data_IF_861550427752
#
_entry.id   IF_861550427752
#
_cell.length_a   1.000
_cell.length_b   1.000
_cell.length_c   1.000
_cell.angle_alpha   90.00
_cell.angle_beta   90.00
_cell.angle_gamma   90.00
#
_symmetry.space_group_name_H-M   'P 1'
#
loop_
_entity.id
_entity.type
_entity.pdbx_description
1 polymer ?
#
# COMPACT_ATOMS: atom_id res chain seq x y z
N UNK A 1 -40.20 21.49 27.35
CA UNK A 1 -38.55 21.81 27.17
C UNK A 1 -38.28 20.38 25.92
N UNK A 2 -37.37 21.46 24.79
CA UNK A 2 -37.46 20.25 23.44
C UNK A 2 -35.70 20.36 23.81
N UNK A 3 -34.86 19.28 24.22
CA UNK A 3 -33.73 19.18 24.00
C UNK A 3 -32.73 19.97 22.04
N UNK A 4 -31.99 20.75 22.48
CA UNK A 4 -31.05 20.86 21.34
C UNK A 4 -29.72 20.43 21.36
N UNK A 5 -29.37 19.00 20.74
CA UNK A 5 -28.37 18.59 20.84
C UNK A 5 -27.78 19.23 19.78
N UNK A 6 -26.21 19.62 19.69
CA UNK A 6 -25.46 20.07 19.07
C UNK A 6 -24.18 19.08 18.92
N UNK A 7 -23.63 18.41 17.61
CA UNK A 7 -22.98 17.49 17.43
C UNK A 7 -21.80 18.26 17.06
N UNK A 8 -21.13 18.55 17.85
CA UNK A 8 -19.71 19.69 17.19
C UNK A 8 -18.75 18.34 16.56
N UNK A 9 -18.05 17.80 15.45
CA UNK A 9 -17.54 17.41 14.78
C UNK A 9 -15.88 17.84 14.77
N UNK A 10 -15.69 17.94 15.96
CA UNK A 10 -13.93 18.31 16.03
C UNK A 10 -13.18 18.19 15.62
N UNK A 11 -12.76 16.77 15.17
CA UNK A 11 -12.14 16.20 14.26
C UNK A 11 -12.65 15.19 13.45
N UNK A 12 -11.82 15.42 12.00
CA UNK A 12 -12.15 14.26 10.80
C UNK A 12 -10.90 14.20 10.01
N UNK A 13 -10.84 12.62 9.22
CA UNK A 13 -9.73 12.39 9.00
C UNK A 13 -10.03 11.44 7.59
N UNK A 14 -9.84 11.96 6.68
CA UNK A 14 -9.94 10.84 5.36
C UNK A 14 -8.89 10.73 4.64
N UNK A 15 -8.35 9.90 4.44
CA UNK A 15 -6.96 9.21 3.41
C UNK A 15 -7.89 8.08 2.37
N UNK A 16 -7.23 9.10 0.82
CA UNK A 16 -7.15 8.01 -0.08
C UNK A 16 -5.87 6.84 0.13
N UNK A 17 -6.37 5.97 -0.32
CA UNK A 17 -5.03 4.79 -0.46
C UNK A 17 -5.09 4.12 -1.60
N UNK A 18 -4.14 3.55 -2.05
CA UNK A 18 -4.11 2.90 -2.97
C UNK A 18 -3.59 1.28 -2.80
N UNK A 19 -4.40 0.57 -3.00
CA UNK A 19 -3.89 -0.76 -2.62
C UNK A 19 -3.56 -1.79 -4.25
N UNK A 20 -2.78 -2.86 -4.35
CA UNK A 20 -1.98 -3.30 -5.26
C UNK A 20 -2.09 -4.76 -4.74
N UNK A 21 -2.19 -5.53 -5.77
CA UNK A 21 -1.55 -7.61 -5.78
C UNK A 21 -1.18 -7.82 -6.99
N UNK A 22 0.01 -8.21 -6.73
CA UNK A 22 0.98 -8.96 -7.70
C UNK A 22 1.13 -10.65 -7.38
N UNK A 23 0.60 -11.00 -8.61
CA UNK A 23 1.17 -13.04 -8.67
C UNK A 23 1.86 -13.20 -9.63
N UNK A 24 2.99 -13.64 -9.29
CA UNK A 24 3.72 -14.12 -10.46
C UNK A 24 4.14 -16.24 -10.24
N UNK A 25 4.57 -15.73 -11.47
CA UNK A 25 4.96 -17.59 -11.70
C UNK A 25 6.48 -17.92 -12.57
N UNK A 26 7.50 -18.57 -12.30
CA UNK A 26 8.39 -19.02 -12.98
C UNK A 26 7.99 -20.27 -13.51
N UNK A 27 8.35 -20.16 -14.99
CA UNK A 27 8.23 -21.13 -15.80
C UNK A 27 9.56 -22.05 -16.54
N UNK A 28 8.77 -23.45 -16.27
CA UNK A 28 10.01 -24.01 -17.31
C UNK A 28 9.84 -23.35 -18.81
N UNK A 29 10.92 -23.41 -19.36
CA UNK A 29 11.59 -22.44 -20.63
C UNK A 29 11.36 -23.72 -21.85
N UNK A 30 12.00 -25.07 -21.41
CA UNK A 30 11.44 -26.64 -21.63
C UNK A 30 9.96 -26.96 -22.06
N UNK A 31 9.66 -26.62 -21.09
CA UNK A 31 7.99 -27.93 -20.78
C UNK A 31 7.05 -26.88 -20.61
N UNK A 32 7.31 -25.15 -20.43
CA UNK A 32 6.26 -24.17 -19.95
C UNK A 32 5.42 -24.49 -18.75
N UNK A 33 5.53 -25.32 -18.09
CA UNK A 33 5.40 -26.00 -16.70
C UNK A 33 5.40 -24.88 -15.76
N UNK A 34 4.70 -24.62 -14.75
CA UNK A 34 5.06 -23.84 -13.22
C UNK A 34 6.03 -24.46 -12.67
N UNK A 35 6.80 -23.89 -12.25
CA UNK A 35 8.20 -24.30 -11.32
C UNK A 35 8.06 -23.72 -9.87
N UNK A 36 7.14 -22.84 -9.81
CA UNK A 36 7.17 -21.58 -9.01
C UNK A 36 5.88 -20.51 -8.90
N UNK A 37 6.03 -20.12 -7.84
CA UNK A 37 4.77 -18.93 -7.93
C UNK A 37 5.34 -18.50 -6.66
N UNK A 38 4.50 -17.30 -6.69
CA UNK A 38 4.29 -16.26 -5.43
C UNK A 38 3.19 -15.11 -5.74
N UNK A 39 2.45 -15.02 -4.29
CA UNK A 39 1.85 -13.37 -4.61
C UNK A 39 1.91 -12.42 -3.12
N UNK A 40 1.93 -11.49 -3.31
CA UNK A 40 1.96 -10.74 -2.36
C UNK A 40 1.15 -9.41 -2.65
N UNK A 41 0.69 -8.43 -1.50
CA UNK A 41 -0.27 -7.50 -1.85
C UNK A 41 -0.01 -6.18 -0.65
N UNK A 42 0.14 -5.30 -0.97
CA UNK A 42 0.37 -4.07 -0.50
C UNK A 42 -0.14 -2.43 -0.81
N UNK A 43 0.12 -1.69 0.17
CA UNK A 43 -1.32 -0.71 0.28
C UNK A 43 -0.63 0.87 0.45
N UNK A 44 -0.56 1.77 -0.18
CA UNK A 44 -0.37 3.41 0.02
C UNK A 44 -1.03 4.36 0.34
N UNK A 45 -1.22 5.17 1.00
CA UNK A 45 -1.77 6.34 1.09
C UNK A 45 -1.22 7.52 0.30
N UNK A 46 -1.96 8.02 -0.69
CA UNK A 46 -1.96 8.66 -1.79
C UNK A 46 -2.24 10.38 -1.61
N UNK A 47 -3.28 10.54 -0.46
CA UNK A 47 -4.06 11.99 0.34
C UNK A 47 -4.28 11.85 1.66
N UNK A 48 -4.26 12.91 1.86
CA UNK A 48 -5.10 12.91 3.25
C UNK A 48 -6.00 14.06 3.32
N UNK A 49 -6.68 14.38 4.44
CA UNK A 49 -7.39 15.39 4.61
C UNK A 49 -8.06 15.18 6.09
N UNK A 50 -7.51 16.47 6.67
CA UNK A 50 -7.81 16.55 8.24
C UNK A 50 -8.70 17.63 8.84
N UNK A 51 -9.33 17.50 9.00
CA UNK A 51 -9.41 18.45 10.39
C UNK A 51 -9.70 18.48 11.71
N UNK A 52 -8.55 19.52 12.29
CA UNK A 52 -8.34 19.33 13.80
C UNK A 52 -8.74 20.58 14.51
N UNK A 53 -9.67 20.41 15.80
CA UNK A 53 -9.82 21.48 16.06
C UNK A 53 -10.53 23.01 15.94
N UNK A 54 -10.75 22.36 14.14
CA UNK A 54 -11.50 23.54 13.64
C UNK A 54 -10.83 23.87 11.83
N UNK A 55 -9.30 23.74 12.32
CA UNK A 55 -8.44 23.90 11.30
C UNK A 55 -8.05 22.98 10.53
N UNK A 56 -8.71 23.45 8.84
CA UNK A 56 -8.29 22.02 7.90
C UNK A 56 -6.95 22.01 7.52
N UNK A 57 -6.18 20.51 7.37
CA UNK A 57 -5.41 20.46 6.59
C UNK A 57 -5.13 19.22 5.22
N UNK A 58 -4.56 19.54 4.43
CA UNK A 58 -4.49 18.50 3.50
C UNK A 58 -3.23 18.42 2.90
N UNK A 59 -3.27 16.95 2.59
CA UNK A 59 -1.74 16.71 2.68
C UNK A 59 -1.61 15.93 1.18
N UNK A 60 -1.15 15.67 0.10
CA UNK A 60 -0.66 14.92 -1.14
C UNK A 60 0.60 14.76 -1.31
N UNK A 61 0.20 13.14 -1.29
CA UNK A 61 2.13 12.70 -1.65
C UNK A 61 1.83 12.47 -3.24
N UNK A 62 2.72 12.87 -3.70
CA UNK A 62 3.47 12.32 -5.73
C UNK A 62 2.61 11.50 -5.77
N UNK A 63 1.66 10.67 -6.63
CA UNK A 63 1.05 9.65 -6.87
C UNK A 63 2.32 8.78 -7.38
N UNK A 64 3.21 9.43 -8.10
CA UNK A 64 4.12 8.12 -9.25
C UNK A 64 5.04 7.88 -8.04
N UNK A 65 5.51 8.32 -6.96
CA UNK A 65 6.50 8.14 -6.21
C UNK A 65 5.55 6.80 -5.15
N UNK A 66 4.45 7.22 -4.94
CA UNK A 66 3.52 6.40 -3.98
C UNK A 66 3.53 4.97 -4.62
N UNK A 67 2.46 5.44 -5.93
CA UNK A 67 3.33 3.96 -6.77
C UNK A 67 4.27 3.25 -6.90
N UNK A 68 5.71 3.89 -7.19
CA UNK A 68 6.98 3.28 -7.11
C UNK A 68 7.28 2.77 -6.06
N UNK A 69 6.74 3.22 -4.51
CA UNK A 69 7.24 2.33 -3.49
C UNK A 69 6.04 1.36 -3.58
N UNK A 70 4.87 1.37 -3.84
CA UNK A 70 4.21 0.47 -3.57
C UNK A 70 4.84 -0.90 -4.30
N UNK A 71 5.22 -0.80 -5.81
CA UNK A 71 5.65 -1.94 -7.01
C UNK A 71 7.19 -2.32 -6.38
N UNK A 72 7.90 -1.83 -5.57
CA UNK A 72 8.99 -1.86 -5.10
C UNK A 72 8.59 -2.91 -4.16
N UNK A 73 7.87 -2.74 -3.34
CA UNK A 73 7.36 -3.75 -1.96
C UNK A 73 6.98 -4.90 -2.39
N UNK A 74 6.30 -4.77 -3.50
CA UNK A 74 5.58 -5.77 -4.01
C UNK A 74 6.62 -6.89 -4.86
N UNK A 75 7.50 -6.28 -5.70
CA UNK A 75 8.48 -6.98 -6.33
C UNK A 75 9.25 -7.62 -5.12
N UNK A 76 10.00 -6.75 -4.23
CA UNK A 76 10.59 -7.24 -3.09
C UNK A 76 9.84 -8.44 -2.40
N UNK A 77 8.85 -8.35 -1.92
CA UNK A 77 8.23 -9.12 -1.46
C UNK A 77 7.98 -10.73 -2.02
N UNK A 78 7.08 -10.41 -3.11
CA UNK A 78 7.18 -11.88 -4.13
C UNK A 78 8.80 -12.61 -4.64
N UNK A 79 9.95 -11.51 -4.87
CA UNK A 79 10.58 -12.43 -5.42
C UNK A 79 12.00 -12.84 -4.14
N UNK A 80 11.10 -12.78 -2.77
CA UNK A 80 12.19 -12.86 -0.93
C UNK A 80 12.57 -14.31 -1.61
N UNK A 81 11.90 -15.24 -2.09
CA UNK A 81 12.67 -16.74 -1.58
C UNK A 81 13.77 -16.93 -2.76
N UNK A 82 13.95 -16.41 -3.48
CA UNK A 82 15.02 -16.05 -4.85
C UNK A 82 15.80 -15.58 -4.37
N UNK A 83 16.07 -14.55 -3.05
CA UNK A 83 17.50 -14.09 -2.93
C UNK A 83 18.61 -15.07 -1.93
N UNK A 84 19.91 -14.71 -2.02
CA UNK A 84 20.44 -15.47 -1.92
C UNK A 84 20.96 -14.78 -0.62
N UNK A 85 21.05 -16.36 0.24
CA UNK A 85 20.84 -15.83 1.76
C UNK A 85 22.32 -16.56 2.52
N UNK A 86 23.60 -17.19 1.83
CA UNK A 86 24.36 -17.19 1.86
C UNK A 86 25.62 -16.00 2.31
N UNK A 87 26.17 -16.37 3.59
CA UNK A 87 26.91 -15.54 4.31
C UNK A 87 28.31 -16.09 4.48
N UNK A 88 29.51 -15.90 4.26
CA UNK A 88 31.09 -16.04 4.33
C UNK A 88 31.15 -16.16 6.22
N UNK A 89 31.66 -16.92 6.22
CA UNK A 89 31.78 -17.19 7.84
C UNK A 89 33.33 -16.67 7.89
#
# INVERSE_FOLDING_TARGET
MKPRARLNVSDVNVRATVSAEMTVRLLSTRTGGTLWRSSSAASGTVGRVALAGGLPSVALRDTEEAHGEIVRSLVADVTRDLRPTWVKQ
#
